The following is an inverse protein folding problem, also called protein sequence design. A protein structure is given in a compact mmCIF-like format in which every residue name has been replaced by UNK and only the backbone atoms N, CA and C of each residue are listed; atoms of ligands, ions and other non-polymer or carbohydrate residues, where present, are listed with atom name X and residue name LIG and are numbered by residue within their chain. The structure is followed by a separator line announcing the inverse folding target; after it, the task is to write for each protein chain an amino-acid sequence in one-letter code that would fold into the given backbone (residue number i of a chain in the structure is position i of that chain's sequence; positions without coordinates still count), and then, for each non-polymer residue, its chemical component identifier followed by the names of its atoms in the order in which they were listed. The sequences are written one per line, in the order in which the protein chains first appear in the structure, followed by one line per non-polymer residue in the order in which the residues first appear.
data_IF_806839472573
#
_entry.id   IF_806839472573
#
_cell.length_a   1.000
_cell.length_b   1.000
_cell.length_c   1.000
_cell.angle_alpha   90.00
_cell.angle_beta   90.00
_cell.angle_gamma   90.00
#
_symmetry.space_group_name_H-M   'P 1'
#
loop_
_entity.id
_entity.type
_entity.pdbx_description
1 polymer ?
#
# COMPACT_ATOMS: atom_id res chain seq x y z
N UNK A 1 15.00 -15.14 0.70
CA UNK A 1 14.41 -15.02 -0.07
C UNK A 1 13.02 -14.81 0.02
N UNK A 2 13.14 -13.47 -0.74
CA UNK A 2 11.43 -12.28 -0.69
C UNK A 2 10.90 -13.26 -1.66
N UNK A 3 9.55 -13.66 -1.96
CA UNK A 3 8.67 -13.53 -3.12
C UNK A 3 7.77 -12.72 -2.56
N UNK A 4 7.57 -11.51 -3.70
CA UNK A 4 6.33 -10.49 -3.71
C UNK A 4 5.00 -11.45 -4.28
N UNK A 5 4.14 -10.98 -3.63
CA UNK A 5 3.08 -10.72 -4.21
C UNK A 5 2.64 -12.69 -4.62
N UNK A 6 3.11 -13.40 -3.27
CA UNK A 6 3.17 -14.46 -3.73
C UNK A 6 1.46 -14.99 -4.35
N UNK A 7 0.41 -14.89 -3.96
CA UNK A 7 -0.76 -14.50 -4.68
C UNK A 7 -1.10 -14.64 -6.09
N UNK A 8 -0.09 -13.58 -6.78
CA UNK A 8 0.16 -13.82 -8.19
C UNK A 8 0.90 -14.82 -8.93
N UNK A 9 0.95 -15.93 -8.50
CA UNK A 9 1.66 -17.27 -8.73
C UNK A 9 0.43 -18.53 -8.67
N UNK A 10 0.55 -18.80 -10.02
CA UNK A 10 -0.50 -20.07 -9.82
C UNK A 10 -0.23 -20.86 -8.61
N UNK A 11 -1.10 -21.80 -7.94
CA UNK A 11 -0.62 -22.29 -7.36
C UNK A 11 -0.65 -23.42 -7.26
N UNK A 12 -0.60 -24.36 -8.31
CA UNK A 12 0.20 -25.38 -8.59
C UNK A 12 1.87 -25.08 -8.92
N UNK A 13 1.84 -24.30 -8.88
CA UNK A 13 3.80 -23.80 -9.06
C UNK A 13 3.92 -24.14 -8.08
N UNK A 14 3.61 -22.98 -6.69
CA UNK A 14 4.05 -23.48 -5.63
C UNK A 14 3.71 -24.60 -4.81
N UNK A 15 2.85 -25.56 -4.93
CA UNK A 15 2.85 -26.54 -5.06
C UNK A 15 4.33 -27.51 -4.79
N UNK A 16 4.88 -27.48 -5.93
CA UNK A 16 5.72 -28.00 -6.19
C UNK A 16 7.27 -27.52 -5.20
N UNK A 17 6.78 -26.16 -4.39
CA UNK A 17 8.30 -25.64 -3.08
C UNK A 17 7.58 -26.46 -1.81
N UNK A 18 6.75 -27.05 -1.73
CA UNK A 18 6.38 -27.49 -0.22
C UNK A 18 7.21 -28.74 0.12
N UNK A 19 7.85 -29.49 -0.87
CA UNK A 19 8.89 -30.39 0.09
C UNK A 19 10.74 -29.79 0.46
N UNK A 20 10.36 -28.22 -0.47
CA UNK A 20 11.36 -27.70 -0.27
C UNK A 20 10.80 -26.45 0.86
N UNK A 21 10.04 -25.92 1.57
CA UNK A 21 9.45 -25.34 2.41
C UNK A 21 9.79 -26.19 3.83
N UNK A 22 9.44 -27.82 3.87
CA UNK A 22 9.13 -28.93 4.94
C UNK A 22 10.26 -29.11 4.72
N UNK A 23 11.63 -29.50 3.92
CA UNK A 23 12.84 -30.03 4.00
C UNK A 23 14.09 -29.15 4.18
N UNK A 24 14.00 -27.97 3.38
CA UNK A 24 14.81 -27.39 2.72
C UNK A 24 15.56 -27.61 1.87
N UNK A 25 15.01 -29.09 1.21
CA UNK A 25 15.89 -29.62 -0.04
C UNK A 25 14.91 -29.18 -1.50
N UNK A 26 15.90 -29.35 -2.65
CA UNK A 26 15.46 -29.33 -4.06
C UNK A 26 15.75 -30.51 -4.53
N UNK A 27 14.84 -31.37 -5.32
CA UNK A 27 15.69 -31.56 -6.35
C UNK A 27 15.20 -31.20 -7.99
N UNK A 28 16.08 -31.62 -8.58
CA UNK A 28 16.45 -30.81 -9.84
C UNK A 28 15.98 -32.46 -10.62
N UNK A 29 14.85 -32.98 -11.13
CA UNK A 29 14.12 -33.98 -11.52
C UNK A 29 15.38 -33.87 -13.27
N UNK A 30 15.86 -33.14 -14.11
CA UNK A 30 16.12 -33.15 -15.29
C UNK A 30 17.86 -33.34 -15.30
N UNK A 31 18.14 -32.96 -13.82
CA UNK A 31 19.66 -32.92 -13.49
C UNK A 31 20.38 -34.13 -12.35
N UNK A 32 19.08 -34.49 -11.43
CA UNK A 32 19.44 -35.16 -10.80
C UNK A 32 20.19 -34.55 -9.26
N UNK A 33 20.75 -33.23 -9.98
CA UNK A 33 21.03 -32.48 -8.94
C UNK A 33 19.93 -32.16 -7.63
N UNK A 34 20.68 -32.25 -6.61
CA UNK A 34 20.15 -32.36 -4.69
C UNK A 34 20.81 -30.76 -4.11
N UNK A 35 19.98 -30.26 -3.96
CA UNK A 35 19.97 -28.78 -3.82
C UNK A 35 19.21 -28.49 -2.26
N UNK A 36 20.34 -28.63 -0.95
CA UNK A 36 20.49 -28.20 -0.04
C UNK A 36 20.42 -26.74 0.12
N UNK A 37 19.52 -26.52 1.24
CA UNK A 37 19.05 -24.82 1.89
C UNK A 37 20.40 -24.64 2.88
N UNK A 38 20.74 -23.81 2.86
CA UNK A 38 22.17 -23.53 3.80
C UNK A 38 21.52 -23.16 5.28
N UNK A 39 22.15 -23.90 6.30
CA UNK A 39 21.77 -23.22 7.74
C UNK A 39 21.26 -21.90 7.97
N UNK A 40 19.91 -21.58 8.02
CA UNK A 40 19.38 -20.03 8.25
C UNK A 40 19.05 -19.47 6.99
N UNK A 41 18.85 -20.37 6.01
CA UNK A 41 18.08 -19.89 4.88
C UNK A 41 16.48 -19.61 5.20
N UNK A 42 16.07 -18.76 4.80
CA UNK A 42 14.71 -18.14 5.42
C UNK A 42 13.65 -17.45 4.23
N UNK A 43 12.73 -17.73 3.88
CA UNK A 43 11.52 -17.72 2.70
C UNK A 43 10.86 -16.54 3.24
N UNK A 44 10.69 -15.66 3.11
CA UNK A 44 9.39 -14.60 3.78
C UNK A 44 8.53 -14.75 2.05
N UNK A 45 7.08 -14.20 2.75
CA UNK A 45 6.58 -14.02 1.43
C UNK A 45 5.23 -12.72 1.42
N UNK A 46 5.23 -11.95 0.40
CA UNK A 46 3.67 -10.86 0.58
C UNK A 46 2.47 -11.37 0.01
N UNK A 47 1.56 -10.59 0.63
CA UNK A 47 -0.01 -11.01 -0.19
C UNK A 47 -0.54 -9.89 0.06
N UNK A 48 -1.66 -9.30 -0.78
CA UNK A 48 -2.51 -8.39 -0.56
C UNK A 48 -4.22 -8.79 -0.22
N UNK A 49 -4.38 -9.99 -1.36
CA UNK A 49 -5.34 -10.79 -1.02
C UNK A 49 -6.37 -10.92 0.28
N UNK A 50 -4.93 -11.62 1.33
CA UNK A 50 -5.26 -12.54 2.34
C UNK A 50 -5.49 -13.82 1.99
N UNK A 51 -4.75 -14.30 0.43
CA UNK A 51 -5.19 -15.32 0.25
C UNK A 51 -6.70 -16.03 -0.38
N UNK A 52 -7.46 -14.72 0.13
CA UNK A 52 -9.05 -15.04 -0.50
C UNK A 52 -9.41 -14.63 -1.68
N UNK A 53 -10.18 -15.45 -2.37
CA UNK A 53 -10.96 -14.33 -3.42
C UNK A 53 -11.34 -13.62 -3.44
N UNK A 54 -10.99 -12.30 -3.62
CA UNK A 54 -11.49 -11.07 -3.45
C UNK A 54 -12.57 -10.87 -4.11
N UNK A 55 -13.58 -10.42 -3.67
CA UNK A 55 -15.07 -10.31 -4.43
C UNK A 55 -15.17 -8.57 -5.13
N UNK A 56 -14.18 -7.42 -4.63
CA UNK A 56 -14.16 -6.22 -5.16
C UNK A 56 -13.22 -5.85 -6.24
N UNK A 57 -12.95 -6.71 -6.88
CA UNK A 57 -11.77 -6.35 -8.30
C UNK A 57 -10.70 -5.82 -7.90
N UNK A 58 -10.85 -5.39 -6.65
CA UNK A 58 -8.91 -4.39 -6.10
C UNK A 58 -7.89 -5.30 -6.31
N UNK A 59 -8.00 -6.27 -6.58
CA UNK A 59 -6.72 -7.66 -6.68
C UNK A 59 -7.20 -8.22 -7.86
N UNK A 60 -7.04 -7.90 -9.01
CA UNK A 60 -7.29 -8.05 -10.43
C UNK A 60 -5.95 -9.03 -10.54
N UNK A 61 -6.08 -10.22 -10.93
CA UNK A 61 -5.16 -11.48 -11.14
C UNK A 61 -4.58 -12.11 -10.19
N UNK A 62 -4.53 -11.64 -8.55
CA UNK A 62 -4.66 -12.91 -7.54
C UNK A 62 -5.52 -14.27 -7.38
N UNK A 63 -5.35 -15.11 -7.09
CA UNK A 63 -5.80 -16.67 -6.83
C UNK A 63 -5.61 -17.09 -5.56
N UNK A 64 -6.84 -17.22 -5.25
CA UNK A 64 -6.78 -18.09 -4.04
C UNK A 64 -6.18 -18.95 -3.88
N UNK A 65 -5.51 -19.20 -3.19
CA UNK A 65 -3.86 -20.88 -2.91
C UNK A 65 -4.03 -21.85 -1.78
N UNK A 66 -3.29 -22.36 -2.41
CA UNK A 66 -4.01 -23.82 -1.94
C UNK A 66 -3.31 -23.28 -0.11
N UNK A 67 -4.45 -24.09 0.77
CA UNK A 67 -4.07 -24.26 2.02
C UNK A 67 -2.99 -24.90 2.63
N UNK A 68 -2.77 -26.19 1.66
CA UNK A 68 -1.32 -26.58 2.60
C UNK A 68 -0.08 -25.90 2.06
N UNK A 69 -0.48 -24.65 1.12
CA UNK A 69 0.97 -24.37 1.13
C UNK A 69 1.04 -22.82 2.04
N UNK A 70 0.11 -22.36 2.05
CA UNK A 70 -0.10 -21.14 3.44
C UNK A 70 -0.08 -21.75 5.07
N UNK A 71 -0.23 -22.89 5.15
CA UNK A 71 0.16 -23.71 6.54
C UNK A 71 1.54 -23.67 6.40
N UNK A 72 2.83 -23.62 5.97
CA UNK A 72 3.99 -23.47 5.69
C UNK A 72 4.71 -22.00 6.59
N UNK A 73 3.33 -20.95 6.37
CA UNK A 73 4.23 -19.78 6.62
C UNK A 73 3.49 -19.33 7.91
N UNK A 74 4.43 -18.68 8.66
CA UNK A 74 4.21 -17.42 9.62
C UNK A 74 3.54 -16.20 9.01
N UNK A 75 1.69 -15.82 9.01
CA UNK A 75 1.59 -15.14 8.86
C UNK A 75 1.24 -13.77 9.41
N UNK A 76 1.45 -12.85 9.35
CA UNK A 76 1.73 -11.18 9.72
C UNK A 76 0.69 -10.79 8.87
N UNK A 77 -0.08 -9.69 9.66
CA UNK A 77 -0.99 -8.88 9.21
C UNK A 77 -0.57 -7.25 9.18
N UNK A 78 -0.75 -6.44 8.33
CA UNK A 78 0.09 -5.65 8.61
C UNK A 78 -1.50 -4.63 8.25
N UNK A 79 -1.41 -3.66 9.41
CA UNK A 79 -2.84 -2.65 9.22
C UNK A 79 -2.46 -1.63 8.40
N UNK A 80 -3.20 -0.71 8.47
CA UNK A 80 -2.48 0.96 8.07
C UNK A 80 -2.23 1.52 9.51
N UNK A 81 -1.46 2.51 9.59
CA UNK A 81 -0.70 3.35 10.66
C UNK A 81 -2.56 4.31 11.20
N UNK A 82 -1.94 4.33 12.64
CA UNK A 82 -3.06 5.34 12.94
C UNK A 82 -2.99 6.89 12.94
N UNK A 83 -3.21 7.63 13.07
CA UNK A 83 -3.29 8.98 12.67
C UNK A 83 -1.94 9.50 13.46
N UNK A 84 -1.83 9.09 14.93
CA UNK A 84 -0.26 9.64 15.36
C UNK A 84 0.94 8.74 14.51
N UNK A 85 0.43 7.79 14.52
CA UNK A 85 1.72 6.83 13.92
C UNK A 85 2.26 7.55 12.42
N UNK A 86 1.36 8.04 11.98
CA UNK A 86 1.27 8.60 10.90
C UNK A 86 1.91 9.95 10.45
N UNK A 87 1.30 10.68 11.54
CA UNK A 87 2.30 11.94 12.00
C UNK A 87 3.49 11.77 12.97
N UNK A 88 4.19 10.78 13.19
CA UNK A 88 5.31 10.10 13.87
C UNK A 88 5.93 10.16 12.70
N UNK A 89 5.50 9.11 11.60
CA UNK A 89 6.41 9.30 10.56
C UNK A 89 6.70 10.57 9.55
N UNK A 90 5.39 11.08 9.31
CA UNK A 90 5.33 12.53 8.84
C UNK A 90 6.73 13.32 9.48
N UNK A 91 6.64 13.53 11.04
CA UNK A 91 7.53 14.48 11.27
C UNK A 91 9.53 14.16 11.44
N UNK A 92 9.15 12.31 11.18
CA UNK A 92 10.55 11.79 10.98
C UNK A 92 11.23 12.27 9.77
N UNK A 93 10.60 12.25 8.49
CA UNK A 93 10.72 12.60 7.28
C UNK A 93 10.94 14.20 7.19
N UNK A 94 10.10 15.02 8.27
CA UNK A 94 10.67 16.69 7.65
C UNK A 94 10.49 17.27 9.36
N UNK A 95 11.71 17.14 10.49
CA UNK A 95 11.67 17.70 11.49
C UNK A 95 11.61 18.68 11.58
N UNK A 96 11.47 20.22 10.85
CA UNK A 96 11.26 21.35 10.95
C UNK A 96 9.75 21.47 10.83
N UNK A 97 9.03 20.63 10.38
CA UNK A 97 7.83 21.06 10.13
C UNK A 97 7.24 21.21 11.47
N UNK A 98 5.74 21.93 11.19
CA UNK A 98 5.46 22.53 12.51
C UNK A 98 4.58 21.11 13.15
N UNK A 99 4.26 20.70 14.29
CA UNK A 99 3.51 19.56 14.54
C UNK A 99 1.94 19.58 14.28
N UNK A 100 1.42 21.04 14.50
CA UNK A 100 0.28 21.49 14.09
C UNK A 100 -0.16 20.98 12.55
N UNK A 101 0.92 21.75 11.72
CA UNK A 101 0.42 20.71 10.35
C UNK A 101 0.98 19.68 9.89
N UNK A 102 1.72 19.04 10.56
CA UNK A 102 2.16 16.88 10.54
C UNK A 102 0.93 16.87 10.81
N UNK A 103 0.29 17.08 11.89
CA UNK A 103 -0.81 16.40 12.31
C UNK A 103 -2.38 16.08 11.48
N UNK A 104 -2.51 17.44 11.38
CA UNK A 104 -3.60 17.86 10.02
C UNK A 104 -2.89 17.30 8.22
N UNK A 105 -1.57 16.90 8.00
CA UNK A 105 -1.42 15.64 6.96
C UNK A 105 -1.19 14.65 7.72
N UNK A 106 -1.21 14.01 8.50
CA UNK A 106 -1.73 13.07 9.14
C UNK A 106 -3.02 12.42 8.84
N UNK A 107 -4.25 13.37 9.72
CA UNK A 107 -5.31 13.31 9.26
C UNK A 107 -5.94 12.76 7.84
N UNK A 108 -5.30 13.75 7.16
CA UNK A 108 -5.93 13.99 6.02
C UNK A 108 -5.39 13.04 5.30
N UNK A 109 -4.05 11.99 5.48
CA UNK A 109 -3.86 11.08 4.77
C UNK A 109 -4.62 9.93 5.30
N UNK A 110 -4.91 9.78 6.97
CA UNK A 110 -6.04 8.51 7.41
C UNK A 110 -7.58 8.72 6.85
N UNK A 111 -8.02 9.68 5.97
CA UNK A 111 -8.96 10.27 5.74
C UNK A 111 -9.06 9.98 4.11
N UNK A 112 -7.95 9.84 3.43
CA UNK A 112 -7.67 9.27 2.27
C UNK A 112 -7.63 7.90 2.14
N UNK A 113 -7.15 7.24 3.14
CA UNK A 113 -6.86 5.89 3.54
C UNK A 113 -8.40 4.95 3.48
N UNK A 114 -8.94 5.84 4.33
CA UNK A 114 -10.62 5.35 4.42
C UNK A 114 -11.54 5.49 3.50
N UNK A 115 -11.52 6.36 3.22
CA UNK A 115 -12.26 6.58 1.51
C UNK A 115 -11.55 5.67 0.64
N UNK A 116 -10.50 5.30 0.59
CA UNK A 116 -10.35 4.29 -0.56
C UNK A 116 -10.55 2.61 -0.27
N UNK A 117 -10.77 2.31 1.44
CA UNK A 117 -11.49 1.12 1.91
C UNK A 117 -12.98 0.85 1.68
N UNK A 118 -13.94 1.48 2.06
CA UNK A 118 -14.93 2.34 2.35
C UNK A 118 -15.73 3.46 2.04
N UNK A 119 -16.88 3.12 1.14
CA UNK A 119 -17.50 4.43 1.17
C UNK A 119 -17.59 5.68 2.21
N UNK A 120 -16.87 6.94 2.24
CA UNK A 120 -16.68 7.64 3.00
C UNK A 120 -17.44 9.05 2.88
N UNK A 121 -18.49 9.72 4.45
CA UNK A 121 -18.71 10.73 3.51
C UNK A 121 -18.32 11.80 3.57
N UNK A 122 -18.28 12.32 2.42
CA UNK A 122 -17.16 14.07 2.02
C UNK A 122 -18.32 14.86 1.71
N UNK A 123 -18.57 15.84 2.51
CA UNK A 123 -19.59 16.80 2.20
C UNK A 123 -21.12 15.78 2.56
N UNK A 124 -21.55 16.28 1.41
CA UNK A 124 -22.93 15.76 1.38
C UNK A 124 -23.33 14.48 0.33
N UNK A 125 -21.93 14.08 0.04
CA UNK A 125 -22.08 12.44 -1.07
C UNK A 125 -20.80 11.56 -0.02
N UNK A 126 -21.53 9.98 -0.03
CA UNK A 126 -20.53 8.95 0.28
C UNK A 126 -19.61 9.02 -1.44
N UNK A 127 -18.77 8.75 -1.21
CA UNK A 127 -17.26 9.05 -2.25
C UNK A 127 -16.71 7.74 -1.54
N UNK A 128 -16.39 6.41 -2.37
CA UNK A 128 -15.43 5.31 -2.20
C UNK A 128 -14.48 5.86 -3.72
N UNK A 129 -13.08 5.99 -2.99
CA UNK A 129 -11.70 6.50 -3.67
C UNK A 129 -11.67 4.72 -4.61
N UNK A 130 -11.22 4.82 -5.71
CA UNK A 130 -11.03 3.66 -6.81
C UNK A 130 -9.63 3.45 -6.39
N UNK A 131 -8.91 4.10 -5.50
CA UNK A 131 -7.20 3.76 -4.97
C UNK A 131 -7.10 4.49 -3.61
N UNK A 132 -6.38 3.20 -3.12
CA UNK A 132 -6.15 3.81 -1.55
C UNK A 132 -4.61 4.82 -1.46
N UNK A 133 -4.20 5.56 -0.65
CA UNK A 133 -3.48 6.35 -0.17
C UNK A 133 -2.19 5.45 -0.01
N UNK A 134 -1.03 5.34 -0.42
CA UNK A 134 -0.26 4.18 0.03
C UNK A 134 0.87 4.66 0.34
N UNK A 135 1.66 4.47 1.45
CA UNK A 135 2.90 4.95 2.22
C UNK A 135 4.01 5.56 1.07
N UNK A 136 4.15 4.72 -0.21
CA UNK A 136 5.15 5.32 -1.29
C UNK A 136 4.24 7.06 -1.82
N UNK A 137 2.73 6.81 -2.49
CA UNK A 137 2.63 7.93 -2.34
C UNK A 137 2.50 8.92 -1.22
N UNK A 138 2.69 8.54 -0.06
CA UNK A 138 2.53 9.79 1.50
C UNK A 138 3.74 10.36 0.69
N UNK A 139 5.14 9.94 0.67
CA UNK A 139 6.60 10.37 0.60
C UNK A 139 6.78 11.13 -0.48
N UNK A 140 6.21 10.32 -1.78
CA UNK A 140 6.01 11.80 -2.98
C UNK A 140 5.44 12.55 -2.87
N UNK A 141 4.31 12.64 -2.34
CA UNK A 141 3.38 13.89 -2.32
C UNK A 141 4.00 14.99 -1.50
N UNK A 142 4.74 14.77 -0.19
CA UNK A 142 5.66 15.62 0.46
C UNK A 142 6.51 16.19 0.05
N UNK A 143 7.02 14.97 -0.80
CA UNK A 143 8.35 15.55 -1.52
C UNK A 143 7.86 16.73 -2.71
N UNK A 144 6.82 16.89 -3.24
CA UNK A 144 6.47 17.20 -4.24
C UNK A 144 5.93 18.09 -3.70
N UNK A 145 5.46 18.58 -2.93
CA UNK A 145 4.81 19.67 -2.61
C UNK A 145 5.56 20.85 -2.05
N UNK A 146 6.80 20.33 -1.38
CA UNK A 146 8.09 21.29 -1.55
C UNK A 146 8.92 21.39 -2.32
N UNK A 147 9.18 20.64 -3.26
CA UNK A 147 9.32 21.08 -4.38
C UNK A 147 8.93 22.39 -5.11
N UNK A 148 7.32 22.37 -5.47
CA UNK A 148 6.52 22.72 -5.57
C UNK A 148 6.19 24.46 -4.65
N UNK A 149 6.95 24.47 -3.72
CA UNK A 149 6.76 25.71 -2.85
C UNK A 149 6.65 27.00 -3.28
N UNK A 150 7.53 27.21 -4.66
CA UNK A 150 7.44 28.40 -5.34
C UNK A 150 6.15 28.63 -6.17
N UNK A 151 5.08 27.75 -6.05
CA UNK A 151 4.05 27.93 -6.81
C UNK A 151 3.07 29.00 -5.96
N UNK A 152 3.08 28.80 -4.88
CA UNK A 152 2.62 29.58 -3.41
C UNK A 152 2.33 30.92 -4.07
N UNK A 153 3.41 31.39 -4.55
CA UNK A 153 3.62 33.10 -5.13
C UNK A 153 2.78 33.62 -6.07
N UNK A 154 2.32 32.35 -6.96
CA UNK A 154 1.30 32.60 -7.85
C UNK A 154 -0.03 32.02 -7.44
N UNK A 155 -0.64 31.89 -6.46
CA UNK A 155 -1.96 31.20 -6.25
C UNK A 155 -2.39 30.25 -5.86
N UNK A 156 -0.99 29.43 -6.21
CA UNK A 156 -1.67 27.61 -6.57
C UNK A 156 -1.20 27.33 -5.29
N UNK A 157 -2.20 26.53 -4.85
CA UNK A 157 -1.69 25.19 -3.53
C UNK A 157 -0.73 24.49 -3.85
N UNK A 158 0.76 24.15 -3.43
CA UNK A 158 1.52 23.17 -3.84
C UNK A 158 0.72 22.03 -3.31
N UNK A 159 0.23 21.78 -2.01
CA UNK A 159 -0.19 20.21 -1.75
C UNK A 159 -1.30 20.03 -2.42
N UNK A 160 -2.10 21.02 -2.85
CA UNK A 160 -3.18 20.37 -3.89
C UNK A 160 -2.47 20.01 -5.11
N UNK A 161 -1.55 20.60 -5.66
CA UNK A 161 -0.93 20.61 -7.13
C UNK A 161 -0.48 19.23 -7.12
N UNK A 162 0.37 18.82 -6.13
CA UNK A 162 1.11 17.40 -5.68
C UNK A 162 0.36 16.58 -5.67
N UNK A 163 -0.97 16.59 -5.31
CA UNK A 163 -1.59 15.23 -5.36
C UNK A 163 -2.10 14.79 -6.93
N UNK A 164 -2.14 16.03 -7.97
CA UNK A 164 -2.14 15.25 -9.63
C UNK A 164 -1.35 14.16 -9.45
N UNK A 165 0.03 14.42 -9.54
CA UNK A 165 0.87 13.30 -10.23
C UNK A 165 0.42 12.10 -9.27
N UNK A 166 0.28 11.95 -8.17
CA UNK A 166 0.53 10.97 -7.08
C UNK A 166 -0.83 9.93 -6.75
N UNK A 167 -1.94 10.69 -7.03
CA UNK A 167 -3.14 10.46 -6.83
C UNK A 167 -3.99 10.32 -8.04
N UNK A 168 -4.49 11.64 -8.13
CA UNK A 168 -5.60 12.17 -8.60
C UNK A 168 -5.47 12.32 -10.15
N UNK A 169 -4.52 12.51 -10.83
CA UNK A 169 -4.87 12.33 -12.53
C UNK A 169 -4.88 11.45 -13.22
N UNK A 170 -5.50 9.84 -12.07
CA UNK A 170 -5.66 8.72 -13.21
C UNK A 170 -7.24 8.71 -12.21
N UNK A 171 -8.22 9.39 -11.71
CA UNK A 171 -9.22 9.20 -11.33
C UNK A 171 -10.52 9.29 -11.87
N UNK A 172 -11.77 9.20 -11.56
CA UNK A 172 -12.63 10.16 -12.04
C UNK A 172 -12.99 11.37 -11.33
N UNK A 173 -13.36 12.44 -12.03
CA UNK A 173 -13.55 14.22 -11.84
C UNK A 173 -13.87 14.01 -10.40
N UNK A 174 -15.02 12.85 -10.12
CA UNK A 174 -16.03 12.90 -9.13
C UNK A 174 -15.26 12.34 -7.78
N UNK A 175 -14.16 11.65 -8.15
CA UNK A 175 -13.43 11.41 -6.66
C UNK A 175 -12.29 12.45 -6.66
N UNK A 176 -11.82 13.44 -7.63
CA UNK A 176 -10.86 13.94 -7.77
C UNK A 176 -11.69 15.39 -6.82
N UNK A 177 -12.40 15.67 -7.03
CA UNK A 177 -13.14 16.83 -6.39
C UNK A 177 -13.69 16.30 -5.22
N UNK A 178 -14.11 15.13 -4.93
CA UNK A 178 -13.83 14.21 -3.64
C UNK A 178 -12.51 15.09 -2.50
N UNK A 179 -11.32 14.38 -3.03
CA UNK A 179 -9.67 14.42 -2.70
C UNK A 179 -9.93 15.75 -2.50
N UNK A 180 -10.10 17.07 -3.53
CA UNK A 180 -10.11 18.18 -3.20
C UNK A 180 -10.91 19.06 -1.84
N UNK A 181 -11.75 18.58 -1.78
CA UNK A 181 -12.74 18.81 -0.73
C UNK A 181 -12.31 18.05 0.63
N UNK A 182 -11.73 16.96 0.98
CA UNK A 182 -11.06 16.72 2.05
C UNK A 182 -9.70 17.42 2.18
N UNK A 183 -8.99 17.69 1.18
CA UNK A 183 -8.12 18.91 1.17
C UNK A 183 -8.29 20.12 2.09
N UNK A 184 -8.96 20.97 1.32
CA UNK A 184 -9.70 22.14 1.67
C UNK A 184 -10.20 22.25 3.16
N UNK A 185 -11.49 21.00 3.66
CA UNK A 185 -11.52 20.84 5.07
C UNK A 185 -10.48 20.54 5.97
N UNK A 186 -9.39 19.96 5.93
CA UNK A 186 -8.58 19.57 6.77
C UNK A 186 -7.27 20.61 6.71
N UNK A 187 -7.06 20.84 5.30
CA UNK A 187 -5.29 21.42 5.21
C UNK A 187 -5.46 23.22 5.24
N UNK A 188 -6.80 23.27 4.99
CA UNK A 188 -6.70 25.14 4.58
C UNK A 188 -7.35 25.63 5.98
#
# INVERSE_FOLDING_TARGET
MVINEIDAAKPSTLLGLNEFFDTGTVVITETGEVIHAKRGFQVHATCNSKFLDDPTDAFAGTRGQNASVLRRFFSMVYDSPTEDQEADFIQSLYPDLDAGVVKKKATFVVALRDAGRTPTKIGNQNVQLSRTFCRSMVIDWLYLESTFGYMLNRGVSPGLYALGPVLTNLMPDHEKEAVKALYETILV
#
